data_IF_151158777881
#
_entry.id   IF_151158777881
#
_cell.length_a   1.000
_cell.length_b   1.000
_cell.length_c   1.000
_cell.angle_alpha   90.00
_cell.angle_beta   90.00
_cell.angle_gamma   90.00
#
_symmetry.space_group_name_H-M   'P 1'
#
loop_
_entity.id
_entity.type
_entity.pdbx_description
1 polymer ?
#
# COMPACT_ATOMS: atom_id res chain seq x y z
N UNK A 1 16.13 -4.43 24.46
CA UNK A 1 16.80 -5.04 23.68
C UNK A 1 17.90 -5.92 23.34
N UNK A 2 17.87 -7.62 23.44
CA UNK A 2 18.81 -7.94 23.54
C UNK A 2 20.11 -8.07 22.45
N UNK A 3 21.24 -8.62 22.85
CA UNK A 3 22.27 -8.53 21.31
C UNK A 3 21.81 -8.87 20.23
N UNK A 4 21.41 -10.54 20.90
CA UNK A 4 20.79 -11.36 19.40
C UNK A 4 19.35 -10.02 19.18
N UNK A 5 19.01 -10.29 19.53
CA UNK A 5 17.46 -8.84 19.08
C UNK A 5 17.81 -8.02 18.10
N UNK A 6 19.39 -7.25 18.15
CA UNK A 6 19.64 -6.41 17.43
C UNK A 6 20.07 -7.13 16.77
N UNK A 7 21.10 -7.77 16.69
CA UNK A 7 21.93 -8.28 15.09
C UNK A 7 20.55 -9.06 14.14
N UNK A 8 19.16 -9.38 15.22
CA UNK A 8 18.44 -10.25 13.95
C UNK A 8 17.83 -8.88 13.16
N UNK A 9 17.67 -7.86 13.49
CA UNK A 9 17.13 -6.48 13.19
C UNK A 9 17.93 -6.20 11.85
N UNK A 10 19.21 -5.95 12.22
CA UNK A 10 20.22 -6.07 11.58
C UNK A 10 20.64 -6.26 10.46
N UNK A 11 20.58 -7.69 10.56
CA UNK A 11 21.25 -8.40 9.35
C UNK A 11 19.84 -8.89 8.42
N UNK A 12 18.45 -8.58 8.67
CA UNK A 12 17.44 -7.87 8.10
C UNK A 12 17.20 -6.80 7.52
N UNK A 13 17.25 -5.99 8.09
CA UNK A 13 17.85 -4.75 7.16
C UNK A 13 18.94 -4.65 6.32
N UNK A 14 19.97 -5.49 6.27
CA UNK A 14 21.14 -5.34 5.91
C UNK A 14 20.48 -6.39 4.63
N UNK A 15 19.84 -7.42 4.65
CA UNK A 15 19.17 -8.01 3.07
C UNK A 15 17.91 -7.14 2.63
N UNK A 16 17.42 -6.24 3.52
CA UNK A 16 16.29 -5.72 2.63
C UNK A 16 17.14 -3.84 1.72
N UNK A 17 18.16 -3.54 2.06
CA UNK A 17 19.08 -2.74 1.71
C UNK A 17 19.52 -3.44 0.21
N UNK A 18 20.40 -3.92 0.22
CA UNK A 18 21.44 -4.63 -0.72
C UNK A 18 19.72 -5.26 -1.73
N UNK A 19 18.95 -5.68 -1.56
CA UNK A 19 17.75 -6.47 -2.60
C UNK A 19 17.27 -4.94 -3.15
N UNK A 20 16.82 -3.53 -2.34
CA UNK A 20 16.56 -2.88 -2.83
C UNK A 20 17.25 -2.27 -3.66
N UNK A 21 18.60 -2.18 -3.71
CA UNK A 21 19.37 -1.60 -4.73
C UNK A 21 19.57 -2.78 -5.91
N UNK A 22 19.60 -3.57 -5.87
CA UNK A 22 19.91 -4.53 -6.96
C UNK A 22 18.20 -4.69 -7.82
N UNK A 23 17.43 -4.70 -7.01
CA UNK A 23 16.26 -4.69 -7.57
C UNK A 23 15.84 -3.22 -8.27
N UNK A 24 16.73 -2.74 -7.99
CA UNK A 24 16.81 -1.05 -8.47
C UNK A 24 17.42 -0.95 -10.13
N UNK A 25 18.56 -1.80 -9.46
CA UNK A 25 19.51 -1.74 -11.29
C UNK A 25 18.99 -2.71 -11.82
N UNK A 26 18.93 -3.90 -11.66
CA UNK A 26 18.70 -4.72 -12.48
C UNK A 26 17.54 -5.13 -13.16
N UNK A 27 16.48 -4.80 -12.08
CA UNK A 27 15.16 -5.56 -11.44
C UNK A 27 15.35 -6.69 -10.38
N UNK A 28 13.33 -7.41 -10.62
CA UNK A 28 13.04 -7.98 -9.61
C UNK A 28 13.94 -9.50 -9.92
N UNK A 29 13.10 -9.70 -10.96
CA UNK A 29 13.52 -10.88 -12.11
C UNK A 29 14.81 -11.15 -12.01
N UNK A 30 15.79 -10.52 -12.55
CA UNK A 30 16.86 -10.51 -12.59
C UNK A 30 18.11 -10.61 -11.28
N UNK A 31 17.75 -10.38 -10.64
CA UNK A 31 18.06 -10.11 -9.18
C UNK A 31 17.81 -11.86 -8.34
N UNK A 32 18.89 -12.60 -8.02
CA UNK A 32 18.99 -13.76 -7.56
C UNK A 32 18.75 -13.97 -5.85
N UNK A 33 18.84 -14.82 -5.50
CA UNK A 33 19.27 -14.81 -3.60
C UNK A 33 20.65 -14.82 -3.27
N UNK A 34 21.51 -15.48 -4.50
CA UNK A 34 22.79 -15.69 -4.60
C UNK A 34 23.42 -14.33 -4.41
N UNK A 35 23.27 -13.25 -5.12
CA UNK A 35 23.92 -12.37 -5.70
C UNK A 35 23.06 -11.31 -4.14
N UNK A 36 22.32 -11.64 -4.00
CA UNK A 36 21.66 -10.55 -2.45
C UNK A 36 22.59 -11.16 -1.38
N UNK A 37 22.61 -12.18 -1.12
CA UNK A 37 23.17 -12.95 -0.36
C UNK A 37 24.98 -12.45 0.30
N UNK A 38 25.59 -12.84 -1.14
CA UNK A 38 26.57 -12.91 -1.35
C UNK A 38 27.37 -10.91 -0.96
N UNK A 39 26.28 -10.22 -1.38
CA UNK A 39 26.55 -8.68 -1.33
C UNK A 39 26.42 -8.42 0.14
N UNK A 40 25.22 -8.93 0.94
CA UNK A 40 24.87 -8.82 2.11
C UNK A 40 26.17 -9.82 3.05
N UNK A 41 26.70 -10.06 2.54
CA UNK A 41 27.64 -11.19 3.65
C UNK A 41 27.01 -12.48 4.17
N UNK A 42 26.29 -12.79 3.70
CA UNK A 42 25.59 -13.83 4.88
C UNK A 42 25.29 -15.29 3.59
N UNK A 43 25.26 -16.19 4.56
CA UNK A 43 24.93 -17.09 3.94
C UNK A 43 23.36 -17.30 3.45
N UNK A 44 23.33 -18.53 2.32
CA UNK A 44 21.70 -18.20 1.89
C UNK A 44 20.65 -18.81 3.11
N UNK A 45 21.53 -19.92 4.23
CA UNK A 45 20.29 -20.66 4.81
C UNK A 45 19.85 -19.51 5.76
N UNK A 46 20.86 -18.13 6.27
CA UNK A 46 20.41 -17.07 7.04
C UNK A 46 19.00 -16.19 6.27
N UNK A 47 19.32 -15.98 4.70
CA UNK A 47 18.50 -15.27 3.84
C UNK A 47 17.29 -16.21 4.72
N UNK A 48 16.84 -17.58 4.32
CA UNK A 48 16.08 -18.25 4.24
C UNK A 48 15.27 -18.19 5.52
N UNK A 49 15.98 -17.88 6.70
CA UNK A 49 15.55 -17.38 8.20
C UNK A 49 14.68 -16.41 8.26
N UNK A 50 15.00 -15.45 7.55
CA UNK A 50 14.22 -14.17 7.42
C UNK A 50 13.14 -13.80 5.94
N UNK A 51 13.06 -14.55 4.95
CA UNK A 51 12.27 -14.23 4.23
C UNK A 51 12.57 -15.60 3.06
N UNK A 52 11.23 -16.47 2.90
CA UNK A 52 11.25 -17.94 2.97
C UNK A 52 11.41 -18.04 1.42
N UNK A 53 10.92 -16.68 0.26
CA UNK A 53 11.27 -16.67 -0.90
C UNK A 53 11.77 -15.01 -1.12
N UNK A 54 12.00 -14.98 -2.61
CA UNK A 54 12.38 -13.74 -3.26
C UNK A 54 11.14 -13.18 -3.13
N UNK A 55 9.76 -13.01 -2.94
CA UNK A 55 8.55 -12.99 -3.56
C UNK A 55 8.57 -12.78 -1.94
N UNK A 56 8.66 -13.19 -1.21
CA UNK A 56 8.43 -12.66 0.61
C UNK A 56 9.19 -12.01 0.66
N UNK A 57 9.90 -11.58 0.26
CA UNK A 57 11.13 -10.36 0.79
C UNK A 57 10.32 -8.94 -0.33
N UNK A 58 9.92 -9.31 -1.35
CA UNK A 58 9.45 -8.08 -2.24
C UNK A 58 8.11 -7.38 -1.68
N UNK A 59 7.28 -8.92 -1.03
CA UNK A 59 6.12 -8.41 -0.07
C UNK A 59 6.50 -7.44 0.77
N UNK A 60 7.84 -7.59 1.76
CA UNK A 60 8.12 -7.01 2.83
C UNK A 60 8.03 -5.55 2.37
N UNK A 61 8.94 -5.85 0.68
CA UNK A 61 9.05 -3.73 0.34
C UNK A 61 7.77 -3.51 0.62
N UNK A 62 6.53 -4.05 -0.07
CA UNK A 62 5.44 -3.38 -0.20
C UNK A 62 4.95 -2.73 1.36
N UNK A 63 5.17 -3.78 2.13
CA UNK A 63 4.87 -3.75 3.60
C UNK A 63 5.60 -2.37 4.21
N UNK A 64 6.97 -2.43 4.22
CA UNK A 64 7.83 -1.23 4.37
C UNK A 64 7.24 0.04 3.69
N UNK A 65 7.05 0.36 2.00
CA UNK A 65 6.86 1.39 1.61
C UNK A 65 5.15 1.97 2.12
N UNK A 66 3.90 0.87 2.22
CA UNK A 66 3.15 1.22 2.42
C UNK A 66 2.87 1.94 4.36
N UNK A 67 3.91 1.43 5.10
CA UNK A 67 4.12 2.07 6.57
C UNK A 67 4.18 3.19 6.50
N UNK A 68 5.42 3.39 5.92
CA UNK A 68 6.05 5.00 5.50
C UNK A 68 4.93 5.70 5.01
N UNK A 69 4.10 5.38 3.76
CA UNK A 69 2.94 6.35 2.88
C UNK A 69 1.90 7.11 4.27
N UNK A 70 1.38 5.57 5.10
CA UNK A 70 0.69 5.72 6.04
C UNK A 70 0.78 6.58 7.26
N UNK A 71 2.13 6.42 7.83
CA UNK A 71 2.42 7.71 8.79
C UNK A 71 2.68 9.02 8.26
N UNK A 72 2.99 9.37 6.91
CA UNK A 72 2.92 10.44 6.43
C UNK A 72 1.70 10.89 6.24
N UNK A 73 0.27 9.86 6.03
CA UNK A 73 -0.98 10.96 5.61
C UNK A 73 -1.38 11.07 7.22
N UNK A 74 -1.54 10.53 8.52
CA UNK A 74 -2.02 10.13 9.77
C UNK A 74 -2.02 11.68 10.35
N UNK A 75 -0.65 12.41 9.84
CA UNK A 75 -0.25 13.16 9.95
C UNK A 75 -0.35 14.18 9.57
N UNK A 76 -1.44 14.56 8.47
CA UNK A 76 -1.82 15.44 7.62
C UNK A 76 -3.47 15.21 7.46
N UNK A 77 -4.44 14.53 8.15
CA UNK A 77 -5.49 14.05 8.23
C UNK A 77 -6.18 14.90 9.20
N UNK A 78 -5.55 15.36 10.57
CA UNK A 78 -5.39 16.26 11.46
C UNK A 78 -6.09 17.74 10.96
N UNK A 79 -5.55 18.05 9.20
CA UNK A 79 -6.35 19.68 9.14
C UNK A 79 -8.21 19.67 9.06
N UNK A 80 -8.00 20.70 9.43
CA UNK A 80 -9.43 21.02 9.66
C UNK A 80 -9.87 21.78 7.93
N UNK A 81 -10.73 20.26 7.47
CA UNK A 81 -11.26 20.41 5.86
C UNK A 81 -12.57 19.36 6.20
N UNK A 82 -13.44 19.59 4.99
CA UNK A 82 -14.53 18.65 4.85
C UNK A 82 -14.16 16.84 4.63
N UNK A 83 -14.77 15.89 4.81
CA UNK A 83 -14.68 14.63 4.72
C UNK A 83 -14.39 14.73 3.34
N UNK A 84 -15.00 15.30 2.61
CA UNK A 84 -14.66 14.52 1.40
C UNK A 84 -13.26 15.09 1.07
N UNK A 85 -12.72 16.44 1.13
CA UNK A 85 -11.22 16.55 1.48
C UNK A 85 -10.29 15.87 1.93
N UNK A 86 -10.47 15.70 2.89
CA UNK A 86 -9.62 14.77 3.71
C UNK A 86 -9.35 12.89 3.09
N UNK A 87 -10.87 12.70 2.63
CA UNK A 87 -10.70 11.46 1.80
C UNK A 87 -10.29 11.59 0.25
N UNK A 88 -10.44 12.85 -0.28
CA UNK A 88 -9.76 12.65 -1.63
C UNK A 88 -8.29 12.85 -1.40
N UNK A 89 -8.36 13.59 -0.89
CA UNK A 89 -6.54 13.91 -0.40
C UNK A 89 -6.06 12.51 -0.05
N UNK A 90 -6.34 11.93 0.90
CA UNK A 90 -5.63 10.37 1.37
C UNK A 90 -5.81 9.50 -0.16
N UNK A 91 -6.47 9.75 -1.22
CA UNK A 91 -6.80 8.54 -1.85
C UNK A 91 -5.77 8.82 -3.03
N UNK A 92 -5.71 10.16 -3.44
CA UNK A 92 -4.54 11.36 -4.26
C UNK A 92 -3.27 10.81 -3.56
N UNK A 93 -2.92 11.46 -2.58
CA UNK A 93 -1.44 10.97 -1.83
C UNK A 93 -1.05 9.71 -2.70
N UNK A 94 -1.65 8.11 -2.06
CA UNK A 94 -1.81 7.29 -1.95
C UNK A 94 -1.21 6.73 -3.49
N UNK A 95 -2.07 7.65 -4.54
CA UNK A 95 -2.11 7.25 -5.94
C UNK A 95 -0.98 7.90 -6.55
N UNK A 96 -0.73 9.31 -5.88
CA UNK A 96 1.06 9.79 -6.27
C UNK A 96 1.96 9.24 -6.06
N UNK A 97 1.89 8.36 -4.36
CA UNK A 97 3.17 7.73 -4.13
C UNK A 97 3.28 6.46 -4.90
N UNK A 98 2.16 6.27 -5.64
CA UNK A 98 2.35 4.60 -6.34
C UNK A 98 2.52 4.98 -7.91
N UNK A 99 2.12 6.47 -8.22
CA UNK A 99 2.93 6.75 -9.65
C UNK A 99 4.57 7.27 -9.80
N UNK A 100 4.99 7.47 -8.53
CA UNK A 100 7.25 7.51 -8.49
C UNK A 100 6.95 6.46 -9.54
N UNK A 101 6.56 4.91 -9.34
CA UNK A 101 7.35 4.09 -9.45
C UNK A 101 6.40 2.69 -9.84
N UNK A 102 5.63 3.36 -11.67
CA UNK A 102 4.62 2.31 -11.80
C UNK A 102 4.80 0.67 -12.18
N UNK A 103 6.25 0.58 -12.23
CA UNK A 103 6.80 -1.18 -12.69
C UNK A 103 6.95 -1.82 -11.56
N UNK A 104 7.51 -0.71 -10.38
CA UNK A 104 7.78 -1.39 -8.86
C UNK A 104 5.86 -1.84 -8.49
N UNK A 105 5.44 -0.80 -8.32
CA UNK A 105 4.03 -0.85 -8.39
C UNK A 105 2.69 -1.96 -9.12
N UNK A 106 3.25 -2.31 -10.23
CA UNK A 106 2.61 -3.62 -10.59
C UNK A 106 2.71 -4.55 -10.11
N UNK A 107 3.92 -4.73 -10.05
CA UNK A 107 4.96 -5.73 -9.24
C UNK A 107 4.63 -6.24 -7.86
N UNK A 108 4.70 -4.90 -7.01
CA UNK A 108 3.99 -5.25 -5.63
C UNK A 108 2.66 -5.57 -5.61
N UNK A 109 1.70 -5.15 -5.92
CA UNK A 109 -0.03 -5.50 -6.58
C UNK A 109 0.05 -6.98 -7.11
N UNK A 110 0.72 -7.14 -7.94
CA UNK A 110 0.09 -8.56 -8.79
C UNK A 110 1.15 -9.96 -7.55
N UNK A 111 1.97 -9.30 -7.20
CA UNK A 111 2.53 -10.57 -5.94
C UNK A 111 1.50 -10.84 -4.95
N UNK A 112 1.21 -9.48 -4.35
CA UNK A 112 0.34 -10.01 -3.39
C UNK A 112 -0.95 -10.31 -3.63
N UNK A 113 -1.41 -10.11 -5.02
CA UNK A 113 -2.89 -10.99 -5.57
C UNK A 113 -1.98 -12.50 -5.90
N UNK A 114 -1.33 -12.77 -5.94
CA UNK A 114 -0.58 -14.12 -6.21
C UNK A 114 -1.02 -14.37 -4.74
N UNK A 115 -0.02 -13.96 -3.67
CA UNK A 115 0.26 -14.31 -2.33
C UNK A 115 -1.45 -14.59 -1.88
N UNK A 116 -2.40 -13.90 -2.01
CA UNK A 116 -3.13 -13.77 -1.03
C UNK A 116 -4.31 -15.37 -1.76
N UNK A 117 -4.15 -15.11 -3.26
CA UNK A 117 -4.98 -16.21 -4.45
C UNK A 117 -4.21 -17.49 -3.72
N UNK A 118 -3.07 -17.84 -3.10
CA UNK A 118 -2.33 -19.40 -2.96
C UNK A 118 -2.50 -19.35 -1.67
N UNK A 119 -2.28 -18.57 -0.61
CA UNK A 119 -2.35 -18.76 0.83
C UNK A 119 -3.78 -18.38 1.85
N UNK A 120 -4.52 -17.81 0.78
CA UNK A 120 -5.78 -16.68 1.91
C UNK A 120 -5.40 -15.76 2.57
N UNK A 121 -5.81 -14.82 3.40
CA UNK A 121 -5.37 -13.87 4.01
C UNK A 121 -5.12 -14.70 5.60
N UNK A 122 -4.11 -15.13 5.58
CA UNK A 122 -3.67 -15.80 6.91
C UNK A 122 -3.04 -15.55 7.73
N UNK A 123 -2.37 -14.50 7.48
CA UNK A 123 -0.95 -13.56 8.57
C UNK A 123 -2.39 -12.52 9.25
N UNK A 124 -1.93 -11.91 10.23
CA UNK A 124 -2.35 -11.18 10.84
C UNK A 124 -2.15 -9.49 10.23
N UNK A 125 -0.37 -9.72 9.72
CA UNK A 125 -0.18 -8.60 9.15
C UNK A 125 -1.21 -8.52 7.82
N UNK A 126 -1.04 -9.40 6.92
CA UNK A 126 -1.90 -9.52 5.53
C UNK A 126 -3.78 -8.99 6.03
N UNK A 127 -4.02 -9.11 6.96
CA UNK A 127 -5.27 -8.77 7.91
C UNK A 127 -5.10 -7.29 8.08
N UNK A 128 -4.13 -6.67 8.46
CA UNK A 128 -3.84 -5.59 9.15
C UNK A 128 -3.39 -4.67 7.79
N UNK A 129 -2.69 -4.97 6.67
CA UNK A 129 -2.28 -3.83 5.53
C UNK A 129 -4.08 -4.07 4.83
N UNK A 130 -4.75 -5.07 4.54
CA UNK A 130 -6.27 -4.63 3.95
C UNK A 130 -7.15 -3.78 4.68
N UNK A 131 -7.00 -3.52 6.04
CA UNK A 131 -8.11 -3.32 7.09
C UNK A 131 -7.68 -2.23 7.07
N UNK A 132 -6.20 -1.39 6.94
CA UNK A 132 -5.78 -0.50 7.24
C UNK A 132 -6.35 0.83 6.21
N UNK A 133 -6.67 0.67 5.57
CA UNK A 133 -7.48 1.52 4.55
C UNK A 133 -8.87 1.39 4.60
N UNK A 134 -9.27 0.66 4.70
CA UNK A 134 -10.77 0.64 5.22
C UNK A 134 -10.77 1.22 6.24
N UNK A 135 -10.20 0.48 7.20
CA UNK A 135 -10.40 1.57 8.52
C UNK A 135 -10.14 2.93 8.71
N UNK A 136 -9.34 3.46 8.47
CA UNK A 136 -9.31 5.25 7.99
C UNK A 136 -10.60 6.05 7.10
N UNK A 137 -10.84 5.03 5.93
CA UNK A 137 -12.07 6.20 5.53
C UNK A 137 -13.24 5.69 6.28
N UNK A 138 -13.58 4.28 7.00
CA UNK A 138 -14.61 4.37 7.67
C UNK A 138 -14.62 5.38 8.66
N UNK A 139 -13.48 5.56 9.70
CA UNK A 139 -13.23 6.42 10.43
C UNK A 139 -13.44 7.96 10.55
N UNK A 140 -13.41 8.44 8.97
CA UNK A 140 -13.57 9.53 8.69
C UNK A 140 -14.72 9.84 7.96
N UNK A 141 -15.65 8.90 7.37
CA UNK A 141 -17.13 8.94 7.25
C UNK A 141 -17.80 9.20 8.44
N UNK A 142 -17.54 8.43 9.79
CA UNK A 142 -18.24 8.31 11.25
C UNK A 142 -17.75 10.13 11.65
N UNK A 143 -16.88 9.87 11.45
CA UNK A 143 -16.39 11.34 11.90
C UNK A 143 -17.37 12.99 11.00
N UNK A 144 -17.37 12.51 10.17
CA UNK A 144 -18.26 13.21 9.17
C UNK A 144 -19.56 13.30 9.51
N UNK A 145 -20.06 11.90 9.60
CA UNK A 145 -21.21 12.12 10.09
C UNK A 145 -21.85 12.62 11.29
N UNK A 146 -20.57 12.79 12.79
CA UNK A 146 -20.68 13.39 13.83
C UNK A 146 -20.64 15.10 13.33
N UNK A 147 -19.93 15.34 12.94
CA UNK A 147 -19.67 16.46 12.36
C UNK A 147 -20.84 17.36 11.71
N UNK A 148 -21.54 16.24 10.67
CA UNK A 148 -22.65 17.07 9.54
C UNK A 148 -22.51 17.03 8.52
N UNK A 149 -21.12 17.02 8.14
CA UNK A 149 -20.43 17.30 7.05
C UNK A 149 -20.83 15.61 5.85
N UNK A 150 -21.10 14.90 6.84
CA UNK A 150 -22.03 13.85 5.97
C UNK A 150 -23.11 13.17 6.03
N UNK A 151 -24.13 12.83 5.41
CA UNK A 151 -25.81 12.83 5.81
C UNK A 151 -25.64 11.49 7.13
N UNK A 152 -26.36 11.61 7.98
CA UNK A 152 -26.79 10.78 9.24
C UNK A 152 -27.39 9.41 8.67
N UNK A 153 -28.14 9.20 7.60
CA UNK A 153 -28.74 7.96 7.39
C UNK A 153 -28.14 7.30 5.96
N UNK A 154 -26.60 7.81 6.01
CA UNK A 154 -25.15 6.96 5.06
C UNK A 154 -25.42 5.52 6.08
N UNK A 155 -25.18 4.53 5.26
CA UNK A 155 -24.19 3.29 5.66
C UNK A 155 -23.18 3.17 5.29
N UNK A 156 -22.32 3.64 6.61
CA UNK A 156 -20.95 4.01 6.66
C UNK A 156 -19.79 2.63 6.27
N UNK A 157 -20.60 1.40 6.46
CA UNK A 157 -20.18 0.53 5.43
C UNK A 157 -19.82 0.15 4.53
N UNK A 158 -21.56 -0.05 3.51
CA UNK A 158 -21.22 0.25 2.33
C UNK A 158 -20.44 1.34 1.33
N UNK A 159 -20.95 2.68 2.07
CA UNK A 159 -20.24 3.74 1.49
C UNK A 159 -18.21 3.73 1.72
N UNK A 160 -18.10 2.91 2.44
CA UNK A 160 -16.16 2.79 3.08
C UNK A 160 -16.29 1.55 1.54
N UNK A 161 -16.88 0.50 1.86
CA UNK A 161 -16.85 -0.55 0.42
C UNK A 161 -17.08 0.20 -1.05
N UNK A 162 -17.83 1.36 -1.20
CA UNK A 162 -17.46 1.88 -2.28
C UNK A 162 -16.40 2.93 -2.62
N UNK A 163 -15.82 3.66 -1.80
CA UNK A 163 -14.93 3.91 -2.00
C UNK A 163 -13.25 3.35 -2.42
N UNK A 164 -13.46 2.00 -1.89
CA UNK A 164 -12.38 0.72 -1.56
C UNK A 164 -12.91 0.49 -3.25
N UNK A 165 -13.82 -0.15 -3.43
CA UNK A 165 -14.22 -0.95 -5.04
C UNK A 165 -13.78 0.53 -6.35
N UNK A 166 -14.35 1.66 -5.80
CA UNK A 166 -14.16 2.40 -7.06
C UNK A 166 -11.76 3.11 -7.01
N UNK A 167 -11.21 3.07 -5.87
CA UNK A 167 -9.95 3.19 -5.66
C UNK A 167 -9.41 1.93 -6.10
N UNK A 168 -9.79 0.49 -5.95
CA UNK A 168 -8.96 -0.61 -6.29
C UNK A 168 -9.22 -0.48 -8.01
N UNK A 169 -10.55 -0.22 -8.65
CA UNK A 169 -10.73 -0.56 -9.65
C UNK A 169 -9.55 0.79 -10.42
N UNK A 170 -10.26 1.56 -9.87
CA UNK A 170 -9.20 2.90 -10.79
C UNK A 170 -7.44 2.65 -10.68
N UNK A 171 -6.75 2.01 -9.54
CA UNK A 171 -5.61 1.32 -9.40
C UNK A 171 -5.71 0.38 -10.87
N UNK A 172 -6.25 -0.66 -10.39
CA UNK A 172 -6.15 -1.89 -11.16
C UNK A 172 -5.76 -1.06 -13.14
N UNK A 173 -6.93 -0.29 -13.37
CA UNK A 173 -7.33 0.54 -15.00
C UNK A 173 -6.21 1.24 -15.00
N UNK A 174 -4.99 1.73 -14.39
CA UNK A 174 -4.25 2.49 -14.36
C UNK A 174 -2.73 1.56 -14.59
N UNK A 175 -3.16 0.71 -13.84
CA UNK A 175 -1.77 -0.56 -13.69
C UNK A 175 -1.95 -1.10 -15.08
N UNK A 176 -2.55 -1.47 -15.90
CA UNK A 176 -2.71 -1.97 -17.09
C UNK A 176 -2.74 -1.07 -18.06
N UNK A 177 -2.84 0.28 -18.06
CA UNK A 177 -2.86 1.45 -18.92
C UNK A 177 -1.66 1.81 -19.78
N UNK A 178 -1.59 1.18 -20.67
CA UNK A 178 -0.20 1.57 -21.77
C UNK A 178 0.31 3.28 -21.45
N UNK A 179 -1.19 4.09 -21.60
CA UNK A 179 -1.30 5.76 -21.71
C UNK A 179 -1.16 6.18 -20.65
N UNK A 180 -0.12 7.48 -20.45
CA UNK A 180 0.63 8.21 -19.21
C UNK A 180 -0.58 8.92 -19.19
N UNK A 181 -1.38 8.70 -18.16
CA UNK A 181 -2.51 9.26 -17.38
C UNK A 181 -2.26 9.18 -15.50
N UNK A 182 -2.53 10.33 -15.13
CA UNK A 182 -2.51 10.51 -13.87
C UNK A 182 -3.56 9.61 -13.35
N UNK A 183 -3.42 8.73 -12.10
CA UNK A 183 -3.74 8.07 -11.42
C UNK A 183 -4.61 8.87 -10.25
N UNK A 184 -3.67 9.40 -9.68
CA UNK A 184 -4.09 10.59 -8.57
C UNK A 184 -5.25 11.76 -9.08
N UNK A 185 -5.15 12.16 -10.14
CA UNK A 185 -6.11 12.98 -10.97
C UNK A 185 -7.35 12.47 -11.61
N UNK A 186 -7.25 11.25 -11.66
CA UNK A 186 -8.53 10.21 -11.98
C UNK A 186 -8.95 9.68 -10.71
N UNK A 187 -8.97 8.94 -9.60
CA UNK A 187 -9.30 9.33 -8.40
C UNK A 187 -9.87 10.43 -7.60
N UNK A 188 -8.92 11.34 -7.85
CA UNK A 188 -9.85 12.81 -6.79
C UNK A 188 -11.15 13.12 -7.41
N UNK A 189 -11.15 12.70 -9.27
CA UNK A 189 -12.58 13.31 -10.06
C UNK A 189 -13.41 12.55 -9.46
N UNK A 190 -13.51 10.81 -9.58
CA UNK A 190 -13.92 10.04 -9.12
C UNK A 190 -14.99 10.29 -7.61
N UNK A 191 -13.78 10.66 -6.45
CA UNK A 191 -14.44 11.25 -5.53
C UNK A 191 -15.27 12.00 -5.52
N UNK A 192 -14.91 13.12 -6.22
CA UNK A 192 -16.01 14.55 -6.35
C UNK A 192 -17.50 13.85 -7.09
N UNK A 193 -17.05 12.83 -8.34
CA UNK A 193 -18.64 12.06 -8.64
C UNK A 193 -19.27 11.60 -7.26
N UNK A 194 -18.83 10.60 -6.57
CA UNK A 194 -19.22 10.38 -4.92
C UNK A 194 -19.81 10.88 -4.22
N UNK A 195 -19.12 11.84 -3.89
CA UNK A 195 -19.70 13.21 -3.05
C UNK A 195 -20.92 14.22 -3.37
N UNK A 196 -20.68 14.45 -4.74
CA UNK A 196 -21.86 15.12 -5.56
C UNK A 196 -23.11 14.53 -5.86
N UNK A 197 -22.64 13.10 -6.18
CA UNK A 197 -23.60 12.09 -6.53
C UNK A 197 -24.22 12.19 -8.39
N UNK A 198 -24.62 11.38 -9.13
CA UNK A 198 -24.70 11.73 -10.23
C UNK A 198 -26.20 12.59 -10.34
N UNK A 199 -27.08 12.98 -9.98
CA UNK A 199 -28.41 13.18 -9.96
C UNK A 199 -28.18 15.00 -10.29
N UNK A 200 -28.43 15.94 -10.99
CA UNK A 200 -28.88 16.99 -11.14
C UNK A 200 -29.86 17.74 -10.16
#
# INVERSE_FOLDING_TARGET
>A
MSLREKKKIETKNKIFEVAGRLFKEKGFESTSIDEITEEAGIGKGTFFNYFPTKDALLLYFGEQRDELIYSLVENDLTRSCSTRDKIKNLLAFLAENYEKDKELTKLLVFEYINHIKFTGLKSDEDKKRRYRLIKILSDLLEEGVREGDVRSTIDVKKATETLIAIYLFSLMAWLKSESAYSFSRDISKKIDIVFEGIRS
#
